data_IF_254052406521
#
_entry.id   IF_254052406521
#
_cell.length_a   1.000
_cell.length_b   1.000
_cell.length_c   1.000
_cell.angle_alpha   90.00
_cell.angle_beta   90.00
_cell.angle_gamma   90.00
#
_symmetry.space_group_name_H-M   'P 1'
#
loop_
_entity.id
_entity.type
_entity.pdbx_description
1 polymer ?
#
# COMPACT_ATOMS: atom_id res chain seq x y z
N UNK A 1 -0.17 2.00 -14.35
CA UNK A 1 -1.08 2.87 -13.02
C UNK A 1 -3.16 1.91 -13.61
N UNK A 2 -2.99 2.89 -15.11
CA UNK A 2 -4.50 2.45 -15.33
C UNK A 2 -4.64 0.75 -15.85
N UNK A 3 -4.01 -0.10 -16.26
CA UNK A 3 -4.09 -1.59 -16.19
C UNK A 3 -4.72 -2.10 -14.81
N UNK A 4 -3.85 -1.78 -13.80
CA UNK A 4 -4.30 -2.27 -12.34
C UNK A 4 -5.78 -1.73 -11.70
N UNK A 5 -6.18 -0.30 -12.32
CA UNK A 5 -7.64 0.98 -12.04
C UNK A 5 -8.37 -0.18 -12.47
N UNK A 6 -8.28 -0.16 -14.02
CA UNK A 6 -9.38 -1.46 -14.59
C UNK A 6 -9.35 -2.64 -14.07
N UNK A 7 -8.42 -3.59 -13.79
CA UNK A 7 -8.40 -5.11 -13.33
C UNK A 7 -9.06 -4.69 -12.26
N UNK A 8 -8.67 -4.01 -11.31
CA UNK A 8 -9.81 -3.99 -9.50
C UNK A 8 -10.38 -3.10 -9.17
N UNK A 9 -11.40 -2.58 -10.51
CA UNK A 9 -11.97 -1.45 -9.97
C UNK A 9 -12.15 -1.24 -9.55
N UNK A 10 -10.79 -0.06 -9.47
CA UNK A 10 -10.35 1.14 -8.42
C UNK A 10 -10.85 2.54 -9.45
N UNK A 11 -11.23 3.03 -8.32
CA UNK A 11 -11.58 4.81 -8.60
C UNK A 11 -10.45 5.65 -8.44
N UNK A 12 -10.30 7.02 -9.02
CA UNK A 12 -9.10 7.73 -8.96
C UNK A 12 -9.19 8.18 -7.33
N UNK A 13 -9.99 7.94 -7.58
CA UNK A 13 -10.85 9.04 -6.16
C UNK A 13 -10.43 8.19 -4.74
N UNK A 14 -10.63 6.64 -4.84
CA UNK A 14 -9.99 5.91 -3.80
C UNK A 14 -8.70 5.75 -3.45
N UNK A 15 -8.20 6.34 -4.90
CA UNK A 15 -6.30 6.34 -4.88
C UNK A 15 -5.76 6.97 -3.98
N UNK A 16 -6.34 8.49 -4.23
CA UNK A 16 -5.92 9.68 -4.21
C UNK A 16 -6.02 9.79 -2.52
N UNK A 17 -7.50 8.80 -1.22
CA UNK A 17 -7.72 9.10 -0.31
C UNK A 17 -5.89 8.33 0.43
N UNK A 18 -5.74 9.05 1.83
CA UNK A 18 -4.55 8.42 2.43
C UNK A 18 -4.79 7.12 3.20
N UNK A 19 -3.78 6.82 3.26
CA UNK A 19 -3.76 5.44 3.03
C UNK A 19 -4.04 4.98 4.58
N UNK A 20 -4.87 4.46 5.01
CA UNK A 20 -5.87 4.15 6.40
C UNK A 20 -4.95 2.71 7.36
N UNK A 21 -5.28 3.14 8.14
CA UNK A 21 -4.65 2.70 9.02
C UNK A 21 -4.54 1.35 9.41
N UNK A 22 -5.47 0.68 9.06
CA UNK A 22 -5.64 -1.14 8.61
C UNK A 22 -5.39 -1.41 7.07
N UNK A 23 -4.60 -0.67 6.59
CA UNK A 23 -4.19 -0.92 5.14
C UNK A 23 -2.51 -1.28 5.12
N UNK A 24 -2.70 0.20 5.52
CA UNK A 24 -1.15 0.00 6.76
C UNK A 24 -0.50 -1.13 7.43
N UNK A 25 -1.37 -1.79 8.25
CA UNK A 25 -0.54 -2.83 8.82
C UNK A 25 -1.07 -4.03 8.01
N UNK A 26 -1.87 -4.14 7.13
CA UNK A 26 -2.18 -5.15 5.72
C UNK A 26 -0.49 -5.14 4.89
N UNK A 27 -0.51 -3.93 4.38
CA UNK A 27 0.45 -4.10 3.53
C UNK A 27 2.00 -4.07 4.20
N UNK A 28 2.07 -3.46 5.61
CA UNK A 28 3.43 -3.94 6.25
C UNK A 28 4.06 -5.62 6.66
N UNK A 29 2.70 -6.45 5.63
CA UNK A 29 2.79 -7.69 5.98
C UNK A 29 3.34 -8.34 4.99
N UNK A 30 4.04 -7.80 3.57
CA UNK A 30 4.49 -7.53 2.67
C UNK A 30 5.21 -7.08 1.67
N UNK A 31 5.24 -5.46 1.89
CA UNK A 31 6.03 -4.28 1.23
C UNK A 31 7.06 -4.49 1.51
N UNK A 32 7.95 -4.75 0.27
CA UNK A 32 9.46 -4.51 0.52
C UNK A 32 10.44 -3.07 0.74
N UNK A 33 10.21 -3.54 2.16
CA UNK A 33 10.80 -1.83 2.55
C UNK A 33 12.22 -1.14 2.56
N UNK A 34 13.00 -2.01 2.21
CA UNK A 34 14.27 -1.35 1.97
C UNK A 34 14.48 -1.09 0.37
N UNK A 35 13.47 -1.19 -0.40
CA UNK A 35 13.42 -0.64 -1.69
C UNK A 35 12.38 -0.16 -1.84
N UNK A 36 11.36 0.32 -1.20
CA UNK A 36 10.51 1.24 -1.69
C UNK A 36 10.62 2.38 -0.22
N UNK A 37 11.35 2.13 0.81
CA UNK A 37 10.75 3.09 1.55
C UNK A 37 11.86 4.55 1.09
N UNK A 38 13.14 4.03 0.57
CA UNK A 38 13.91 5.19 -0.27
C UNK A 38 13.39 6.17 -1.36
N UNK A 39 11.99 5.32 -1.67
CA UNK A 39 11.40 5.96 -2.73
C UNK A 39 10.26 6.95 -2.47
N UNK A 40 9.86 6.68 -1.11
CA UNK A 40 8.43 7.31 -0.39
C UNK A 40 8.63 8.89 -0.16
N UNK A 41 8.17 9.21 -0.54
CA UNK A 41 8.96 11.07 -0.13
C UNK A 41 8.89 11.42 1.01
N UNK A 42 9.79 12.70 1.60
CA UNK A 42 9.85 12.40 3.06
C UNK A 42 10.81 11.32 3.79
N UNK A 43 11.12 10.56 3.26
CA UNK A 43 12.06 9.20 3.59
C UNK A 43 13.16 9.83 3.92
N UNK A 44 14.29 9.75 4.92
CA UNK A 44 14.81 10.07 4.17
C UNK A 44 16.56 8.91 4.57
N UNK A 45 17.88 8.97 4.51
CA UNK A 45 18.56 7.91 4.40
C UNK A 45 18.84 7.53 6.44
N UNK A 46 18.81 8.61 7.21
CA UNK A 46 18.40 8.16 8.15
C UNK A 46 17.65 7.46 8.89
N UNK A 47 16.22 7.40 8.48
CA UNK A 47 15.33 6.85 9.06
C UNK A 47 15.24 5.65 8.40
N UNK A 48 15.82 4.88 7.46
CA UNK A 48 16.15 3.95 7.04
C UNK A 48 17.43 3.29 8.07
N UNK A 49 18.11 3.87 8.18
CA UNK A 49 19.21 3.18 8.85
C UNK A 49 18.72 2.85 10.57
N UNK A 50 17.62 3.94 11.00
CA UNK A 50 16.74 3.93 12.37
C UNK A 50 16.36 2.58 11.77
N UNK A 51 15.52 2.57 11.20
CA UNK A 51 14.42 1.22 11.04
C UNK A 51 15.43 0.17 11.01
N UNK A 52 16.91 0.19 10.00
CA UNK A 52 17.21 -1.17 10.13
C UNK A 52 17.96 -1.47 10.91
N UNK A 53 17.59 -0.97 12.32
CA UNK A 53 18.40 -1.63 13.55
C UNK A 53 17.56 -3.10 14.10
N UNK A 54 18.53 -3.66 14.42
CA UNK A 54 18.54 -5.36 15.07
C UNK A 54 17.34 -5.51 15.83
N UNK A 55 17.00 -4.55 16.64
CA UNK A 55 15.88 -4.32 17.39
C UNK A 55 14.43 -4.79 16.94
N UNK A 56 14.39 -4.53 15.57
CA UNK A 56 13.09 -4.72 15.19
C UNK A 56 13.03 -5.94 14.32
N UNK A 57 12.33 -6.88 14.35
CA UNK A 57 11.90 -8.09 13.33
C UNK A 57 11.32 -7.40 11.96
N UNK A 58 11.46 -7.93 11.02
CA UNK A 58 11.10 -7.67 9.63
C UNK A 58 9.58 -6.98 9.23
N UNK A 59 8.82 -7.60 10.06
CA UNK A 59 7.75 -6.93 10.03
C UNK A 59 7.58 -5.28 11.02
N UNK A 60 8.08 -5.45 12.22
CA UNK A 60 8.27 -3.94 12.75
C UNK A 60 8.70 -3.23 12.11
N UNK A 61 9.96 -3.49 11.29
CA UNK A 61 10.46 -2.25 10.15
C UNK A 61 9.46 -2.17 8.89
N UNK A 62 8.43 -2.80 8.56
CA UNK A 62 8.20 -2.62 7.17
C UNK A 62 6.78 -1.74 7.89
N UNK A 63 6.03 -2.10 9.38
CA UNK A 63 5.11 -0.96 9.80
C UNK A 63 5.64 -0.16 9.47
N UNK A 64 6.95 0.74 11.03
CA UNK A 64 7.49 1.72 10.91
C UNK A 64 7.83 2.35 10.12
N UNK A 65 8.43 1.78 8.83
CA UNK A 65 8.62 2.49 7.03
C UNK A 65 7.32 3.35 7.14
N UNK A 66 6.19 2.40 7.03
CA UNK A 66 4.79 3.13 6.64
C UNK A 66 4.06 3.81 7.29
N UNK A 67 4.20 3.38 9.05
CA UNK A 67 3.91 5.35 9.72
C UNK A 67 4.54 6.22 9.60
N UNK A 68 6.00 5.97 9.51
CA UNK A 68 6.60 7.63 9.89
C UNK A 68 6.20 8.00 8.30
N UNK A 69 6.20 7.53 6.88
CA UNK A 69 5.82 7.77 5.56
C UNK A 69 4.40 8.82 6.00
N UNK A 70 3.40 8.12 6.95
CA UNK A 70 2.24 9.09 6.68
C UNK A 70 2.49 9.52 7.52
N UNK A 71 3.21 9.94 8.83
CA UNK A 71 3.45 11.28 9.61
C UNK A 71 4.29 12.23 9.07
N UNK A 72 4.96 12.13 8.00
CA UNK A 72 5.40 12.97 7.63
C UNK A 72 4.75 13.53 6.24
N UNK A 73 4.08 12.53 5.25
CA UNK A 73 3.00 12.95 4.51
C UNK A 73 2.15 13.49 4.60
N UNK A 74 1.46 13.34 5.33
CA UNK A 74 -0.24 13.64 6.20
C UNK A 74 -1.09 12.97 4.92
N UNK A 75 -2.13 13.91 4.37
CA UNK A 75 -2.72 13.62 3.60
C UNK A 75 -2.26 13.25 2.33
N UNK A 76 -1.09 13.34 1.84
CA UNK A 76 -0.31 12.90 0.98
C UNK A 76 0.11 11.51 0.74
N UNK A 77 0.37 10.85 1.85
CA UNK A 77 0.35 9.81 1.81
C UNK A 77 -0.47 8.54 1.11
N UNK A 78 -1.10 8.65 0.19
CA UNK A 78 -2.16 8.33 -0.45
C UNK A 78 -1.41 6.83 -1.13
N UNK A 79 -3.22 5.82 -1.38
CA UNK A 79 -2.40 5.07 -1.87
C UNK A 79 -1.95 4.98 -3.37
N UNK A 80 -2.05 5.60 -4.44
CA UNK A 80 -1.47 6.23 -5.34
C UNK A 80 0.09 6.48 -5.42
N UNK A 81 0.18 7.09 -4.03
CA UNK A 81 1.68 7.42 -3.62
C UNK A 81 2.19 6.51 -4.21
N UNK A 82 2.03 5.17 -2.99
CA UNK A 82 2.67 3.99 -2.47
C UNK A 82 2.96 2.77 -4.02
N UNK A 83 1.85 2.90 -4.48
CA UNK A 83 0.92 2.13 -5.74
C UNK A 83 2.50 2.36 -6.67
N UNK A 84 2.16 3.88 -7.09
CA UNK A 84 3.11 4.43 -7.89
C UNK A 84 4.31 3.91 -7.71
N UNK A 85 5.25 4.02 -6.62
CA UNK A 85 6.66 3.55 -6.06
C UNK A 85 6.68 2.15 -6.33
N UNK A 86 5.89 1.20 -5.86
CA UNK A 86 6.44 -0.35 -6.19
C UNK A 86 6.20 -0.42 -7.27
N UNK A 87 5.54 0.26 -8.51
CA UNK A 87 5.39 0.19 -9.91
C UNK A 87 7.04 0.32 -10.02
N UNK A 88 7.34 1.62 -9.99
CA UNK A 88 8.78 1.66 -10.18
C UNK A 88 9.85 0.93 -10.11
N UNK A 89 9.82 0.14 -8.42
CA UNK A 89 10.28 -0.23 -8.05
C UNK A 89 10.24 -1.94 -8.44
N UNK A 90 9.62 -2.52 -9.42
CA UNK A 90 9.30 -3.81 -10.30
C UNK A 90 8.18 -4.49 -8.89
N UNK A 91 7.94 -3.90 -8.10
CA UNK A 91 7.51 -4.54 -6.81
C UNK A 91 6.04 -5.17 -7.61
N UNK A 92 5.31 -5.37 -8.90
CA UNK A 92 4.03 -5.70 -9.54
C UNK A 92 2.84 -6.69 -8.14
N UNK A 93 3.39 -7.96 -8.19
CA UNK A 93 3.07 -8.92 -7.31
C UNK A 93 2.41 -8.24 -6.46
N UNK A 94 3.28 -7.45 -5.41
CA UNK A 94 3.17 -6.43 -4.19
C UNK A 94 1.83 -5.28 -4.22
N UNK A 95 2.37 -4.72 -5.30
CA UNK A 95 1.21 -3.62 -5.79
C UNK A 95 -0.27 -4.56 -5.96
N UNK A 96 -0.26 -5.70 -6.87
CA UNK A 96 -1.61 -6.27 -6.90
C UNK A 96 -1.60 -6.56 -5.58
N UNK A 97 -1.81 -6.66 -4.31
CA UNK A 97 -2.21 -7.05 -2.97
C UNK A 97 -2.40 -5.88 -2.77
N UNK A 98 -2.44 -4.70 -2.54
CA UNK A 98 -2.46 -3.27 -2.45
C UNK A 98 -3.93 -3.06 -2.79
N UNK A 99 -3.58 -3.46 -4.21
CA UNK A 99 -5.19 -3.04 -5.45
C UNK A 99 -6.25 -4.08 -4.38
N UNK A 100 -5.77 -5.09 -4.16
CA UNK A 100 -6.92 -6.44 -3.66
C UNK A 100 -7.35 -5.70 -2.30
N UNK A 101 -6.77 -5.23 -1.77
CA UNK A 101 -7.24 -4.72 -0.55
C UNK A 101 -8.01 -3.36 -0.70
N UNK A 102 -8.06 -2.71 -1.50
CA UNK A 102 -9.11 -1.55 -1.94
C UNK A 102 -10.18 -1.92 -2.51
N UNK A 103 -10.12 -3.45 -3.41
CA UNK A 103 -10.98 -3.88 -4.04
C UNK A 103 -12.35 -4.03 -3.01
N UNK A 104 -14.03 -3.70 -2.85
CA UNK A 104 -14.76 -3.95 -2.08
C UNK A 104 -14.85 -5.28 -1.72
N UNK A 105 -14.83 -5.83 -0.82
CA UNK A 105 -15.32 -7.12 -0.47
C UNK A 105 -16.94 -7.50 -0.62
N UNK A 106 -17.12 -7.76 -2.29
CA UNK A 106 -18.77 -7.40 -2.43
C UNK A 106 -19.07 -7.82 -4.03
N UNK A 107 -18.19 -7.55 -4.67
CA UNK A 107 -18.63 -7.73 -6.07
C UNK A 107 -18.61 -9.39 -6.23
N UNK A 108 -18.82 -10.45 -5.41
CA UNK A 108 -19.13 -11.66 -5.77
C UNK A 108 -21.26 -11.18 -6.68
N UNK A 109 -21.32 -11.31 -8.15
CA UNK A 109 -22.30 -11.72 -8.78
C UNK A 109 -23.58 -11.80 -7.38
N UNK A 110 -24.11 -11.33 -7.00
CA UNK A 110 -25.47 -11.97 -6.82
C UNK A 110 -26.30 -12.30 -8.23
N UNK A 111 -26.10 -13.55 -8.32
CA UNK A 111 -26.90 -14.04 -9.29
C UNK A 111 -28.28 -14.39 -8.47
N UNK A 112 -29.19 -13.70 -8.79
CA UNK A 112 -30.34 -13.86 -8.86
C UNK A 112 -30.55 -15.55 -9.26
N UNK A 113 -31.30 -16.44 -8.23
CA UNK A 113 -31.81 -17.60 -8.07
C UNK A 113 -33.31 -17.57 -7.70
N UNK A 114 -34.15 -16.81 -8.10
CA UNK A 114 -35.67 -16.46 -7.89
C UNK A 114 -36.54 -17.65 -8.94
N UNK A 115 -37.02 -18.59 -8.55
CA UNK A 115 -38.15 -18.78 -9.20
C UNK A 115 -38.63 -20.14 -8.79
N UNK A 116 -40.08 -20.01 -7.93
CA UNK A 116 -41.03 -20.92 -7.95
C UNK A 116 -41.00 -22.45 -7.19
#
# INVERSE_FOLDING_TARGET
MAELQQRYNLRSEDLDEPCSYQHRLDIGTFVSWKVVGPRLGRIEQKDMDDISLDMYNEQEKRQNLLQLWVERNGSNATYNAIITVMLEVKKRSETEKVCKLLTPKGSVSSSTGKLT
#
